data_IF_987505964501
#
_entry.id   IF_987505964501
#
_cell.length_a   1.000
_cell.length_b   1.000
_cell.length_c   1.000
_cell.angle_alpha   90.00
_cell.angle_beta   90.00
_cell.angle_gamma   90.00
#
_symmetry.space_group_name_H-M   'P 1'
#
loop_
_entity.id
_entity.type
_entity.pdbx_description
1 polymer ?
#
# COMPACT_ATOMS: atom_id res chain seq x y z
N UNK A 1 -12.74 10.82 3.36
CA UNK A 1 -12.72 10.06 3.60
C UNK A 1 -11.78 8.87 2.76
N UNK A 2 -11.44 9.14 1.38
CA UNK A 2 -10.42 8.42 0.83
C UNK A 2 -9.21 8.73 0.73
N UNK A 3 -8.56 10.03 1.16
CA UNK A 3 -7.00 10.47 1.22
C UNK A 3 -7.05 9.93 3.03
N UNK A 4 -8.08 9.40 3.66
CA UNK A 4 -7.83 9.11 5.20
C UNK A 4 -7.07 7.63 5.61
N UNK A 5 -8.24 6.66 4.62
CA UNK A 5 -7.79 5.31 4.34
C UNK A 5 -5.89 5.28 4.11
N UNK A 6 -5.53 5.87 2.46
CA UNK A 6 -4.20 5.92 1.92
C UNK A 6 -3.66 6.46 3.05
N UNK A 7 -3.40 7.20 4.37
CA UNK A 7 -2.43 8.13 5.15
C UNK A 7 -2.64 7.04 6.16
N UNK A 8 -3.32 6.26 6.51
CA UNK A 8 -3.28 5.27 7.36
C UNK A 8 -2.50 4.25 7.25
N UNK A 9 -2.59 3.34 5.48
CA UNK A 9 -1.74 2.52 5.25
C UNK A 9 -0.25 3.67 5.19
N UNK A 10 -0.48 3.88 4.11
CA UNK A 10 1.06 4.76 4.29
C UNK A 10 1.79 5.03 5.40
N UNK A 11 1.11 5.56 6.66
CA UNK A 11 2.16 6.02 8.07
C UNK A 11 2.37 4.36 8.57
N UNK A 12 1.36 3.19 8.83
CA UNK A 12 1.31 2.18 9.03
C UNK A 12 2.65 1.45 8.11
N UNK A 13 2.57 1.99 6.74
CA UNK A 13 3.71 1.24 5.94
C UNK A 13 5.26 1.96 6.18
N UNK A 14 4.84 3.40 6.42
CA UNK A 14 6.27 3.81 6.64
C UNK A 14 6.58 3.82 8.58
N UNK A 15 6.14 3.11 9.02
CA UNK A 15 6.33 2.99 10.51
C UNK A 15 7.60 2.41 10.74
N UNK A 16 8.92 2.88 11.55
CA UNK A 16 10.08 2.29 11.81
C UNK A 16 9.52 1.11 12.45
N UNK A 17 8.38 0.64 12.85
CA UNK A 17 8.53 -0.56 13.97
C UNK A 17 7.30 -1.77 13.45
N UNK A 18 6.59 -1.07 12.94
CA UNK A 18 5.99 -2.62 11.91
C UNK A 18 5.86 -2.41 10.49
N UNK A 19 6.22 -0.99 10.11
CA UNK A 19 6.29 -0.99 8.45
C UNK A 19 7.06 -1.79 7.82
N UNK A 20 7.42 -1.43 6.66
CA UNK A 20 7.76 -2.49 5.45
C UNK A 20 9.37 -2.22 5.64
N UNK A 21 9.94 -1.18 6.07
CA UNK A 21 11.14 -1.67 6.21
C UNK A 21 11.79 -2.36 7.70
N UNK A 22 10.62 -2.17 8.97
CA UNK A 22 10.86 -2.91 10.00
C UNK A 22 10.59 -4.46 9.82
N UNK A 23 9.56 -5.02 8.76
CA UNK A 23 9.25 -5.77 8.27
C UNK A 23 10.33 -6.94 7.54
N UNK A 24 10.80 -6.19 6.23
CA UNK A 24 11.60 -6.89 5.70
C UNK A 24 12.45 -7.14 6.19
N UNK A 25 13.34 -6.94 7.06
CA UNK A 25 14.24 -7.23 7.60
C UNK A 25 14.34 -9.15 8.26
N UNK A 26 12.73 -9.51 8.63
CA UNK A 26 12.18 -10.31 9.36
C UNK A 26 11.77 -11.12 8.54
N UNK A 27 12.10 -11.13 7.11
CA UNK A 27 11.29 -11.87 5.82
C UNK A 27 12.28 -13.00 5.61
N UNK A 28 11.97 -14.55 5.32
CA UNK A 28 12.57 -14.99 5.12
C UNK A 28 13.14 -15.36 3.95
N UNK A 29 14.39 -15.41 3.49
CA UNK A 29 14.88 -15.66 2.50
C UNK A 29 16.29 -16.26 1.80
N UNK A 30 16.91 -16.16 0.85
CA UNK A 30 17.82 -17.26 0.40
C UNK A 30 19.16 -16.62 0.94
N UNK A 31 20.08 -17.13 0.85
CA UNK A 31 21.54 -16.75 1.81
C UNK A 31 22.25 -15.54 0.36
N UNK A 32 22.01 -15.88 -0.67
CA UNK A 32 22.36 -15.18 -1.83
C UNK A 32 21.49 -13.81 -2.61
N UNK A 33 20.38 -13.97 -1.94
CA UNK A 33 19.63 -12.74 -2.80
C UNK A 33 19.57 -11.67 -1.25
N UNK A 34 20.38 -10.40 -1.43
CA UNK A 34 20.72 -9.09 -0.81
C UNK A 34 19.53 -9.03 -0.02
N UNK A 35 19.50 -7.91 1.01
CA UNK A 35 18.25 -7.24 1.25
C UNK A 35 17.99 -6.10 0.61
N UNK A 36 17.10 -5.44 0.27
CA UNK A 36 16.96 -4.36 -0.16
C UNK A 36 17.24 -3.19 0.72
N UNK A 37 17.63 -1.97 -0.21
CA UNK A 37 17.97 -0.63 0.61
C UNK A 37 16.97 -0.29 0.95
N UNK A 38 17.01 0.69 2.30
CA UNK A 38 15.92 1.17 2.24
C UNK A 38 14.58 1.92 2.07
N UNK A 39 13.19 1.35 2.00
CA UNK A 39 12.40 1.48 0.90
C UNK A 39 11.90 3.07 1.53
N UNK A 40 11.86 4.23 0.92
CA UNK A 40 11.12 5.56 1.01
C UNK A 40 9.15 5.17 0.68
N UNK A 41 8.61 5.55 1.40
CA UNK A 41 7.01 5.66 1.40
C UNK A 41 6.51 6.92 0.79
N UNK A 42 5.98 6.70 -0.32
CA UNK A 42 4.97 7.72 -0.74
C UNK A 42 3.73 7.39 -0.66
N UNK A 43 3.16 9.11 -0.68
CA UNK A 43 1.38 8.67 -0.75
C UNK A 43 0.93 9.94 -1.60
N UNK A 44 -0.27 9.54 -2.38
CA UNK A 44 -1.20 10.77 -3.11
C UNK A 44 -1.82 11.76 -2.64
N UNK A 45 -1.91 11.72 -1.29
CA UNK A 45 -2.09 13.06 -0.55
C UNK A 45 -1.14 13.64 -0.16
N UNK A 46 -0.21 13.43 -0.44
CA UNK A 46 1.21 13.91 0.11
C UNK A 46 2.06 14.70 -0.83
N UNK A 47 2.07 13.76 -1.96
CA UNK A 47 3.21 13.45 -2.64
C UNK A 47 2.81 13.44 -4.16
N UNK A 48 2.91 15.17 -4.68
CA UNK A 48 2.34 15.53 -6.13
C UNK A 48 2.55 14.62 -7.05
N UNK A 49 3.18 13.97 -7.54
CA UNK A 49 4.09 12.80 -7.88
C UNK A 49 3.53 11.51 -8.40
N UNK A 50 2.58 11.16 -7.55
CA UNK A 50 2.44 9.74 -7.12
C UNK A 50 0.99 10.42 -7.18
N UNK A 51 -0.06 11.04 -6.91
CA UNK A 51 -0.88 11.90 -7.07
C UNK A 51 -1.66 11.87 -9.45
N UNK A 52 -0.17 12.21 -10.08
CA UNK A 52 0.02 12.09 -10.97
C UNK A 52 0.45 10.51 -11.54
N UNK A 53 0.34 10.14 -11.01
CA UNK A 53 0.74 8.18 -11.33
C UNK A 53 2.43 8.43 -11.70
N UNK A 54 3.44 9.12 -11.41
CA UNK A 54 4.21 9.38 -11.52
C UNK A 54 5.43 8.90 -10.74
N UNK A 55 6.77 8.11 -11.08
CA UNK A 55 7.66 7.15 -9.81
C UNK A 55 8.10 8.43 -9.60
N UNK A 56 8.86 8.84 -7.88
CA UNK A 56 9.45 9.75 -7.49
C UNK A 56 11.34 9.32 -7.97
N UNK A 57 12.11 10.28 -8.40
CA UNK A 57 13.46 10.15 -8.51
C UNK A 57 13.87 9.48 -7.19
N UNK A 58 13.71 9.22 -6.15
CA UNK A 58 14.10 8.71 -4.96
C UNK A 58 13.76 7.52 -5.06
N UNK A 59 14.62 6.40 -5.30
CA UNK A 59 14.46 4.93 -5.25
C UNK A 59 15.80 4.21 -4.50
N UNK A 60 14.85 3.14 -4.12
CA UNK A 60 13.77 2.23 -3.94
C UNK A 60 12.58 3.31 -3.27
N UNK A 61 11.45 2.95 -4.06
CA UNK A 61 9.80 3.63 -3.25
C UNK A 61 8.96 2.51 -3.43
N UNK A 62 8.30 3.10 -2.18
CA UNK A 62 6.78 2.77 -2.05
C UNK A 62 5.52 3.63 -2.82
N UNK A 63 4.46 3.36 -3.80
CA UNK A 63 3.95 4.29 -3.96
C UNK A 63 2.05 3.96 -3.77
N UNK A 64 1.34 4.78 -2.52
CA UNK A 64 0.63 4.47 -2.21
C UNK A 64 -0.57 5.02 -2.65
N UNK A 65 -1.75 4.90 -3.24
CA UNK A 65 -2.36 5.26 -4.47
C UNK A 65 -4.05 4.45 -4.00
N UNK A 66 -4.92 5.36 -4.51
CA UNK A 66 -6.29 4.67 -4.58
C UNK A 66 -6.26 3.94 -6.39
N UNK A 67 -6.86 2.84 -6.33
CA UNK A 67 -6.76 2.84 -7.87
C UNK A 67 -8.03 2.87 -8.19
N UNK A 68 -7.85 3.16 -9.85
CA UNK A 68 -8.93 3.58 -10.77
C UNK A 68 -10.32 2.57 -10.81
N UNK A 69 -11.17 2.39 -9.85
CA UNK A 69 -12.42 1.84 -9.87
C UNK A 69 -13.13 3.23 -9.55
N UNK A 70 -13.74 4.25 -10.93
CA UNK A 70 -13.65 5.33 -10.69
C UNK A 70 -15.16 5.14 -9.96
N UNK A 71 -15.18 6.41 -8.87
CA UNK A 71 -16.24 6.58 -8.98
C UNK A 71 -17.15 7.92 -9.24
N UNK A 72 -17.22 7.23 -10.44
CA UNK A 72 -18.39 7.26 -11.65
C UNK A 72 -19.86 7.91 -10.83
N UNK A 73 -20.21 9.47 -11.32
CA UNK A 73 -21.21 9.71 -10.89
C UNK A 73 -22.21 9.16 -11.58
N UNK A 74 -22.23 8.14 -12.56
CA UNK A 74 -23.42 7.92 -13.06
C UNK A 74 -24.19 6.64 -12.35
N UNK A 75 -23.06 5.98 -11.56
CA UNK A 75 -23.75 5.56 -10.41
C UNK A 75 -24.27 5.80 -9.54
N UNK A 76 -25.60 5.79 -8.86
CA UNK A 76 -26.23 6.28 -7.62
C UNK A 76 -25.28 5.65 -6.70
N UNK A 77 -24.87 6.61 -5.50
CA UNK A 77 -23.93 6.15 -4.34
C UNK A 77 -25.39 5.20 -3.39
N UNK A 78 -25.24 4.02 -3.82
CA UNK A 78 -26.19 3.42 -2.75
C UNK A 78 -24.99 3.44 -1.51
N UNK A 79 -25.72 4.35 -0.45
CA UNK A 79 -25.18 4.63 1.34
C UNK A 79 -25.64 3.70 1.83
N UNK A 80 -25.09 2.05 2.11
CA UNK A 80 -25.85 1.26 3.21
C UNK A 80 -25.75 2.06 4.39
N UNK A 81 -26.76 1.96 5.59
CA UNK A 81 -26.85 2.55 6.68
C UNK A 81 -26.76 1.18 7.53
N UNK A 82 -25.09 0.82 8.38
CA UNK A 82 -24.00 1.96 8.73
C UNK A 82 -23.20 2.31 7.14
N UNK A 83 -22.95 3.71 7.19
CA UNK A 83 -22.19 3.73 6.04
C UNK A 83 -20.89 3.36 6.04
N UNK A 84 -20.80 2.13 5.12
CA UNK A 84 -19.20 1.53 4.92
C UNK A 84 -19.65 1.91 3.32
N UNK A 85 -18.01 1.51 2.97
CA UNK A 85 -17.65 1.82 1.60
C UNK A 85 -16.44 0.97 1.44
N UNK A 86 -16.57 0.41 0.82
CA UNK A 86 -15.40 -0.53 -0.18
C UNK A 86 -14.38 1.12 -0.76
N UNK A 87 -12.93 0.68 -0.73
CA UNK A 87 -11.87 1.53 -0.97
C UNK A 87 -10.91 0.72 -1.56
N UNK A 88 -10.58 0.73 -2.82
CA UNK A 88 -9.03 -0.01 -3.43
C UNK A 88 -7.81 0.88 -3.49
N UNK A 89 -6.89 0.62 -2.78
CA UNK A 89 -5.89 0.93 -2.65
C UNK A 89 -4.71 0.34 -3.08
N UNK A 90 -4.24 0.58 -4.45
CA UNK A 90 -2.92 0.34 -4.83
C UNK A 90 -1.48 0.47 -4.01
N UNK A 91 -0.82 -0.22 -3.78
CA UNK A 91 0.90 -0.41 -3.30
C UNK A 91 1.48 -0.33 -4.46
N UNK A 92 2.30 0.12 -5.20
CA UNK A 92 3.05 -0.44 -6.10
C UNK A 92 4.90 -0.03 -5.43
N UNK A 93 5.60 -1.26 -6.29
CA UNK A 93 6.93 -0.79 -5.53
C UNK A 93 7.66 -0.58 -6.64
N UNK A 94 8.41 0.63 -6.60
CA UNK A 94 9.38 1.13 -7.46
C UNK A 94 10.88 1.04 -7.24
N UNK A 95 12.06 0.31 -8.18
CA UNK A 95 13.26 0.32 -7.89
C UNK A 95 14.03 0.77 -9.32
N UNK A 96 15.32 0.59 -9.52
CA UNK A 96 16.38 0.50 -10.49
C UNK A 96 17.42 -0.36 -10.62
N UNK A 97 17.27 -1.12 -11.02
CA UNK A 97 18.15 -2.02 -11.05
C UNK A 97 18.67 -2.78 -12.23
N UNK A 98 19.89 -2.67 -12.89
CA UNK A 98 20.44 -2.92 -14.50
C UNK A 98 20.16 -4.42 -14.29
N UNK A 99 20.20 -5.47 -13.14
CA UNK A 99 19.73 -6.67 -12.99
C UNK A 99 18.56 -7.31 -13.40
N UNK A 100 17.89 -7.52 -13.84
CA UNK A 100 16.76 -8.34 -14.17
C UNK A 100 16.43 -9.24 -12.94
N UNK A 101 17.18 -9.99 -12.45
CA UNK A 101 16.89 -10.91 -11.91
C UNK A 101 17.11 -10.78 -10.65
N UNK A 102 18.18 -10.10 -10.30
CA UNK A 102 18.49 -9.34 -9.37
C UNK A 102 17.06 -8.34 -8.72
N UNK A 103 15.90 -8.03 -9.67
CA UNK A 103 15.04 -6.88 -9.61
C UNK A 103 13.65 -7.89 -9.29
N UNK A 104 13.95 -9.01 -9.80
CA UNK A 104 12.62 -9.96 -9.58
C UNK A 104 12.72 -10.61 -8.27
N UNK A 105 13.98 -11.10 -7.65
CA UNK A 105 14.24 -11.67 -6.54
C UNK A 105 13.70 -10.46 -5.16
N UNK A 106 14.67 -9.17 -5.15
CA UNK A 106 14.29 -8.15 -4.68
C UNK A 106 12.91 -7.85 -4.47
N UNK A 107 11.86 -8.15 -5.59
CA UNK A 107 10.59 -7.55 -5.51
C UNK A 107 9.76 -8.95 -4.76
N UNK A 108 10.41 -10.07 -5.38
CA UNK A 108 9.37 -10.49 -4.29
C UNK A 108 9.23 -11.13 -3.20
N UNK A 109 10.63 -10.43 -1.97
CA UNK A 109 10.84 -10.34 -0.91
C UNK A 109 9.82 -8.86 -0.38
N UNK A 110 10.40 -7.75 -1.11
CA UNK A 110 9.48 -6.66 -0.65
C UNK A 110 7.91 -7.29 -0.70
N UNK A 111 7.85 -7.41 -1.99
CA UNK A 111 5.93 -8.14 -2.00
C UNK A 111 5.87 -8.86 -0.64
N UNK A 112 6.24 -10.08 -0.36
CA UNK A 112 6.23 -10.82 0.66
C UNK A 112 6.42 -9.72 2.44
N UNK A 113 6.90 -8.81 2.24
CA UNK A 113 7.01 -7.71 3.21
C UNK A 113 5.86 -7.00 3.58
N UNK A 114 5.23 -6.67 2.40
CA UNK A 114 3.95 -5.62 2.36
C UNK A 114 3.18 -6.50 3.20
N UNK A 115 2.36 -7.90 2.12
CA UNK A 115 1.51 -9.00 2.46
C UNK A 115 1.82 -9.21 4.01
N UNK A 116 3.21 -9.29 4.99
CA UNK A 116 3.32 -9.39 6.59
C UNK A 116 2.99 -8.06 6.79
N UNK A 117 3.42 -6.80 6.59
CA UNK A 117 2.85 -5.38 7.17
C UNK A 117 1.46 -5.09 7.37
N UNK A 118 1.19 -5.29 5.55
CA UNK A 118 -0.41 -5.22 5.97
C UNK A 118 -1.50 -6.61 6.80
N UNK A 119 -0.80 -7.89 6.81
CA UNK A 119 -1.63 -8.48 7.57
C UNK A 119 -1.22 -8.46 9.14
N UNK A 120 -0.21 -7.34 9.93
CA UNK A 120 -0.09 -7.17 11.15
C UNK A 120 -1.10 -5.74 11.32
N UNK A 121 -1.44 -5.07 10.01
CA UNK A 121 -2.17 -4.00 10.27
C UNK A 121 -3.64 -4.42 11.07
N UNK A 122 -4.21 -5.80 10.38
CA UNK A 122 -4.70 -6.53 10.81
C UNK A 122 -5.22 -7.48 12.29
N UNK A 123 -3.96 -8.05 12.68
CA UNK A 123 -3.27 -8.78 13.44
C UNK A 123 -3.09 -8.65 15.02
N UNK A 124 -2.52 -7.45 14.85
CA UNK A 124 -1.74 -6.64 16.16
C UNK A 124 -2.96 -5.52 16.85
N UNK A 125 -2.14 -5.40 18.22
CA UNK A 125 -3.17 -4.31 18.91
C UNK A 125 -3.07 -3.01 18.15
N UNK A 126 -1.47 -2.90 18.29
CA UNK A 126 -0.99 -1.83 17.31
C UNK A 126 -1.68 -1.24 16.06
N UNK A 127 -1.77 -2.15 15.09
CA UNK A 127 -2.86 -2.04 13.99
C UNK A 127 -3.89 -1.93 14.49
N UNK A 128 -4.60 -2.20 15.02
CA UNK A 128 -6.12 -2.34 15.95
C UNK A 128 -6.14 -0.50 16.07
N UNK A 129 -5.21 0.32 16.78
CA UNK A 129 -5.06 1.67 16.86
C UNK A 129 -4.81 2.42 15.76
N UNK A 130 -3.80 1.63 14.60
CA UNK A 130 -3.88 2.37 13.85
C UNK A 130 -4.84 3.04 12.35
N UNK A 131 -5.90 1.80 12.70
CA UNK A 131 -6.58 1.26 11.33
C UNK A 131 -7.41 2.36 12.05
N UNK A 132 -7.55 3.53 12.99
CA UNK A 132 -9.03 4.78 13.08
C UNK A 132 -8.37 5.86 12.82
N UNK A 133 -8.52 6.71 12.42
CA UNK A 133 -7.90 8.16 12.29
C UNK A 133 -9.14 9.27 11.70
N UNK A 134 -8.83 10.51 12.52
CA UNK A 134 -10.12 10.98 12.63
C UNK A 134 -11.44 10.68 12.04
N UNK A 135 -11.88 9.90 13.16
CA UNK A 135 -13.52 9.32 12.70
C UNK A 135 -13.73 8.05 11.92
N UNK A 136 -12.71 8.14 10.90
CA UNK A 136 -12.92 7.25 9.80
C UNK A 136 -12.40 5.80 10.45
N UNK A 137 -12.48 4.39 10.24
CA UNK A 137 -11.87 3.20 10.10
C UNK A 137 -11.63 2.31 9.54
N UNK A 138 -10.47 2.13 9.25
CA UNK A 138 -10.97 0.54 8.37
C UNK A 138 -11.28 -0.67 9.21
N UNK A 139 -12.39 -1.23 8.74
CA UNK A 139 -13.14 -2.10 9.36
C UNK A 139 -12.66 -3.94 9.16
N UNK A 140 -12.61 -4.05 7.11
CA UNK A 140 -11.95 -5.14 7.24
C UNK A 140 -11.52 -5.14 5.91
N UNK A 141 -10.51 -5.86 5.77
CA UNK A 141 -9.41 -6.16 4.60
C UNK A 141 -10.42 -7.46 3.52
N UNK A 142 -11.21 -6.85 2.75
CA UNK A 142 -12.08 -8.14 1.97
C UNK A 142 -10.72 -8.54 0.78
N UNK A 143 -9.63 -7.85 0.42
CA UNK A 143 -9.00 -8.81 -0.44
C UNK A 143 -7.69 -8.18 -0.42
N UNK A 144 -6.72 -8.96 -1.19
CA UNK A 144 -5.41 -8.53 -1.45
C UNK A 144 -4.78 -9.36 -2.42
N UNK A 145 -4.99 -8.44 -3.33
CA UNK A 145 -4.52 -8.68 -4.96
C UNK A 145 -2.88 -8.69 -5.12
N UNK A 146 -2.46 -9.30 -5.47
CA UNK A 146 -0.99 -9.29 -6.65
C UNK A 146 -1.10 -9.01 -8.05
N UNK A 147 -0.37 -7.59 -8.23
CA UNK A 147 -0.42 -7.46 -9.83
C UNK A 147 1.07 -7.36 -10.00
N UNK A 148 1.52 -8.01 -10.82
CA UNK A 148 2.44 -7.98 -11.06
C UNK A 148 3.08 -6.77 -13.05
N UNK A 149 3.64 -5.96 -12.37
CA UNK A 149 4.19 -4.94 -13.22
C UNK A 149 5.25 -5.03 -14.02
N UNK A 150 5.44 -5.69 -15.08
CA UNK A 150 6.89 -5.00 -15.98
C UNK A 150 6.67 -4.17 -17.07
N UNK A 151 7.76 -3.35 -16.31
CA UNK A 151 7.75 -2.19 -17.07
C UNK A 151 8.42 -2.66 -18.42
N UNK A 152 8.48 -2.11 -19.41
CA UNK A 152 9.52 -2.33 -20.91
C UNK A 152 10.17 -1.92 -21.38
N UNK A 153 10.99 -0.74 -19.72
CA UNK A 153 11.90 -0.05 -20.25
C UNK A 153 12.83 -0.63 -19.22
N UNK A 154 14.50 0.18 -18.61
CA UNK A 154 15.24 -0.96 -17.64
C UNK A 154 14.79 -0.14 -16.51
N UNK A 155 13.70 -0.57 -16.10
CA UNK A 155 12.61 -0.38 -14.95
C UNK A 155 12.30 0.44 -13.89
N UNK A 156 11.32 1.05 -13.67
CA UNK A 156 11.05 1.70 -12.81
C UNK A 156 9.97 1.51 -11.88
N UNK A 157 9.19 0.39 -11.88
CA UNK A 157 7.83 -0.09 -10.91
C UNK A 157 7.94 -2.23 -11.76
N UNK A 158 7.91 -2.49 -10.37
CA UNK A 158 7.94 -4.29 -10.49
C UNK A 158 6.87 -4.84 -9.61
N UNK A 159 6.01 -4.29 -9.46
CA UNK A 159 5.13 -5.11 -8.24
C UNK A 159 4.27 -4.09 -8.35
N UNK A 160 3.06 -4.72 -8.06
CA UNK A 160 1.67 -3.69 -7.46
C UNK A 160 1.00 -4.47 -6.49
N UNK A 161 0.44 -4.04 -5.12
CA UNK A 161 -0.32 -5.28 -4.05
C UNK A 161 -1.48 -3.82 -4.73
N UNK A 162 -2.83 -4.67 -4.56
CA UNK A 162 -4.36 -4.32 -4.66
C UNK A 162 -4.85 -4.30 -3.38
N UNK A 163 -5.31 -3.57 -1.94
CA UNK A 163 -5.37 -3.72 -1.46
C UNK A 163 -7.20 -3.42 -1.21
N UNK A 164 -8.26 -3.93 -0.98
CA UNK A 164 -9.30 -3.72 -1.04
C UNK A 164 -10.09 -3.69 1.00
N UNK A 165 -10.19 -2.62 0.74
CA UNK A 165 -10.34 -2.69 2.26
C UNK A 165 -12.02 -1.92 2.82
N UNK A 166 -12.79 -2.46 3.54
CA UNK A 166 -14.01 -1.74 3.70
C UNK A 166 -13.92 -0.78 4.61
N UNK A 167 -14.12 0.52 4.62
CA UNK A 167 -13.87 1.59 5.20
C UNK A 167 -15.45 2.44 5.98
N UNK A 168 -15.68 2.17 7.63
CA UNK A 168 -16.63 3.09 7.65
C UNK A 168 -15.96 4.54 8.11
N UNK A 169 -17.00 5.54 7.91
CA UNK A 169 -17.14 6.81 8.82
C UNK A 169 -17.95 6.78 10.10
N UNK A 170 -17.10 7.43 10.96
CA UNK A 170 -17.80 7.06 12.16
C UNK A 170 -18.70 8.97 12.28
N UNK A 171 -18.07 9.55 11.86
CA UNK A 171 -18.67 11.16 12.01
C UNK A 171 -20.33 11.29 11.64
N UNK A 172 -20.15 10.44 9.97
CA UNK A 172 -21.69 10.82 9.44
C UNK A 172 -22.67 9.55 9.68
N UNK A 173 -22.31 9.04 10.60
CA UNK A 173 -22.95 8.05 11.84
C UNK A 173 -23.54 8.27 13.01
N UNK A 174 -23.14 9.38 13.27
CA UNK A 174 -23.64 10.03 14.52
C UNK A 174 -24.98 11.46 14.27
#
# INVERSE_FOLDING_TARGET
>A
MLTTAIRIVAEWLASPTTGINATLYGVPREPDVPLPPIIAVYDETRHPEVARAQVPDQLPALLISTTATPLTAAAPMARPFPPDYLVDLAIRYATETADTAAAFNETALVHRAIMRAVGQLWTTAAGEAARVRRQLQLVELRDLRVELYQSNDDSRSTAGVIVTVRVRDIYTNA
#
